data_IF_202737842681
#
_entry.id   IF_202737842681
#
_cell.length_a   1.000
_cell.length_b   1.000
_cell.length_c   1.000
_cell.angle_alpha   90.00
_cell.angle_beta   90.00
_cell.angle_gamma   90.00
#
_symmetry.space_group_name_H-M   'P 1'
#
loop_
_entity.id
_entity.type
_entity.pdbx_description
1 polymer ?
#
# COMPACT_ATOMS: atom_id res chain seq x y z
N UNK A 1 39.22 3.33 14.69
CA UNK A 1 37.97 3.71 13.79
C UNK A 1 36.90 4.11 15.19
N UNK A 2 36.53 5.15 15.01
CA UNK A 2 35.45 5.83 15.92
C UNK A 2 34.16 5.73 15.80
N UNK A 3 33.17 5.13 16.54
CA UNK A 3 31.62 4.60 16.24
C UNK A 3 30.52 5.78 16.04
N UNK A 4 29.62 5.45 15.43
CA UNK A 4 28.89 6.99 15.47
C UNK A 4 28.24 7.11 16.53
N UNK A 5 27.22 8.44 17.22
CA UNK A 5 27.18 8.46 18.09
C UNK A 5 25.48 8.61 17.75
N UNK A 6 25.21 8.68 16.75
CA UNK A 6 23.57 8.76 16.31
C UNK A 6 23.49 7.84 15.24
N UNK A 7 22.32 7.39 15.40
CA UNK A 7 22.20 6.12 14.20
C UNK A 7 20.51 6.25 13.59
N UNK A 8 20.50 6.54 12.68
CA UNK A 8 18.82 6.47 12.14
C UNK A 8 18.54 5.50 11.41
N UNK A 9 17.64 5.48 11.70
CA UNK A 9 16.57 3.57 11.25
C UNK A 9 15.66 4.52 10.38
N UNK A 10 15.71 3.97 9.40
CA UNK A 10 14.05 3.88 8.43
C UNK A 10 13.28 2.62 9.06
N UNK A 11 11.72 2.79 9.02
CA UNK A 11 10.64 1.93 9.55
C UNK A 11 10.46 0.80 8.81
N UNK A 12 10.21 1.37 7.57
CA UNK A 12 9.60 0.26 6.80
C UNK A 12 10.37 -0.73 5.49
N UNK A 13 10.46 -1.68 5.87
CA UNK A 13 11.27 -3.10 5.76
C UNK A 13 12.66 -2.24 6.20
N UNK A 14 12.87 -1.49 7.24
CA UNK A 14 14.17 -1.54 7.47
C UNK A 14 13.85 -1.92 8.82
N UNK A 15 12.78 -2.13 10.04
CA UNK A 15 12.70 -1.99 11.12
C UNK A 15 11.90 -3.31 11.45
N UNK A 16 10.58 -2.78 10.40
CA UNK A 16 9.20 -3.52 10.64
C UNK A 16 8.97 -4.08 9.21
N UNK A 17 8.62 -5.34 9.03
CA UNK A 17 8.25 -6.06 7.70
C UNK A 17 6.88 -5.36 7.58
N UNK A 18 7.12 -4.56 6.55
CA UNK A 18 6.19 -3.04 6.03
C UNK A 18 5.52 -4.28 4.72
N UNK A 19 6.00 -4.51 4.36
CA UNK A 19 5.55 -5.72 3.04
C UNK A 19 4.53 -6.44 3.26
N UNK A 20 5.10 -7.18 4.31
CA UNK A 20 4.44 -8.55 5.02
C UNK A 20 3.05 -8.41 5.85
N UNK A 21 2.98 -6.82 6.35
CA UNK A 21 2.26 -6.11 6.48
C UNK A 21 1.16 -5.78 5.73
N UNK A 22 1.36 -5.00 4.88
CA UNK A 22 0.74 -4.37 3.53
C UNK A 22 0.07 -5.60 3.23
N UNK A 23 0.40 -7.13 2.78
CA UNK A 23 0.21 -8.46 2.42
C UNK A 23 -1.03 -9.02 3.08
N UNK A 24 -0.85 -8.86 4.23
CA UNK A 24 -1.72 -9.36 5.36
C UNK A 24 -2.73 -8.54 5.47
N UNK A 25 -2.77 -7.30 5.16
CA UNK A 25 -3.57 -6.42 5.28
C UNK A 25 -4.58 -6.42 4.34
N UNK A 26 -3.61 -6.28 3.01
CA UNK A 26 -4.81 -6.48 2.11
C UNK A 26 -5.50 -7.70 1.54
N UNK A 27 -4.59 -8.57 1.42
CA UNK A 27 -5.62 -9.96 1.67
C UNK A 27 -6.77 -9.78 2.67
N UNK A 28 -6.26 -9.98 4.18
CA UNK A 28 -7.62 -10.06 5.25
C UNK A 28 -8.95 -8.31 4.41
N UNK A 29 -8.54 -7.72 4.30
CA UNK A 29 -9.46 -6.66 3.77
C UNK A 29 -10.47 -7.53 2.71
N UNK A 30 -9.79 -7.43 1.63
CA UNK A 30 -10.75 -8.43 0.45
C UNK A 30 -11.39 -9.51 0.58
N UNK A 31 -10.80 -10.21 1.66
CA UNK A 31 -11.90 -11.20 2.11
C UNK A 31 -12.99 -10.70 3.03
N UNK A 32 -12.69 -9.91 3.78
CA UNK A 32 -14.02 -9.42 4.49
C UNK A 32 -15.18 -8.33 3.63
N UNK A 33 -14.07 -8.06 2.47
CA UNK A 33 -15.60 -7.01 1.90
C UNK A 33 -16.58 -7.99 0.87
N UNK A 34 -16.22 -9.53 0.77
CA UNK A 34 -17.23 -10.48 0.28
C UNK A 34 -16.63 -10.22 -1.72
N UNK A 35 -17.64 -11.13 -2.56
CA UNK A 35 -17.45 -11.06 -3.86
C UNK A 35 -17.98 -10.26 -4.59
N UNK A 36 -17.49 -9.52 -5.56
CA UNK A 36 -16.56 -10.53 -6.35
C UNK A 36 -14.83 -10.23 -5.96
N UNK A 37 -14.82 -9.19 -4.88
CA UNK A 37 -13.31 -8.84 -4.50
C UNK A 37 -12.82 -9.70 -3.77
N UNK A 38 -13.77 -10.66 -2.76
CA UNK A 38 -12.86 -11.43 -2.06
C UNK A 38 -12.40 -12.77 -2.92
N UNK A 39 -12.99 -13.21 -3.73
CA UNK A 39 -12.84 -14.39 -5.07
C UNK A 39 -11.58 -14.41 -5.79
N UNK A 40 -11.24 -12.74 -6.03
CA UNK A 40 -9.99 -12.74 -6.95
C UNK A 40 -8.57 -12.86 -7.07
N UNK A 41 -7.91 -13.24 -7.26
CA UNK A 41 -6.17 -14.01 -7.40
C UNK A 41 -5.53 -12.72 -6.41
N UNK A 42 -5.19 -13.55 -5.38
CA UNK A 42 -4.69 -12.44 -3.95
C UNK A 42 -3.01 -11.90 -4.50
N UNK A 43 -2.07 -12.46 -5.14
CA UNK A 43 -1.07 -12.44 -5.60
C UNK A 43 -1.32 -11.06 -6.87
N UNK A 44 -2.41 -11.31 -7.91
CA UNK A 44 -2.47 -10.66 -8.87
C UNK A 44 -2.88 -9.05 -8.03
N UNK A 45 -4.01 -9.49 -7.03
CA UNK A 45 -4.47 -8.38 -6.42
C UNK A 45 -3.16 -7.19 -5.60
N UNK A 46 -2.80 -7.72 -4.66
CA UNK A 46 -1.29 -7.42 -4.30
C UNK A 46 -0.83 -6.62 -5.29
N UNK A 47 0.01 -6.97 -6.52
CA UNK A 47 0.50 -6.34 -7.46
C UNK A 47 -0.34 -5.16 -7.93
N UNK A 48 -1.46 -5.24 -8.35
CA UNK A 48 -2.70 -3.75 -8.58
C UNK A 48 -2.41 -2.99 -7.10
N UNK A 49 -2.52 -3.79 -5.62
CA UNK A 49 -2.39 -2.69 -4.78
C UNK A 49 -1.20 -1.87 -4.82
N UNK A 50 0.10 -2.40 -5.48
CA UNK A 50 1.55 -1.70 -5.26
C UNK A 50 1.37 -1.14 -6.84
N UNK A 51 1.16 -1.00 -7.43
CA UNK A 51 0.92 -0.72 -8.67
C UNK A 51 0.13 0.95 -8.37
N UNK A 52 -1.11 1.04 -7.59
CA UNK A 52 -1.63 1.85 -7.35
C UNK A 52 -0.82 2.84 -6.59
N UNK A 53 0.00 2.28 -5.14
CA UNK A 53 0.54 3.20 -4.21
C UNK A 53 1.85 3.49 -4.98
N UNK A 54 2.47 3.52 -5.93
CA UNK A 54 3.69 3.57 -6.85
C UNK A 54 2.54 4.82 -7.46
N UNK A 55 1.36 5.00 -8.41
CA UNK A 55 1.25 5.60 -9.18
C UNK A 55 0.65 6.77 -8.03
N UNK A 56 0.10 6.45 -6.98
CA UNK A 56 -0.67 8.04 -6.41
C UNK A 56 -0.22 8.40 -5.10
N UNK A 57 1.45 7.75 -4.82
CA UNK A 57 2.00 8.25 -4.00
C UNK A 57 3.19 9.17 -4.92
N UNK A 58 3.50 8.56 -6.11
CA UNK A 58 4.11 9.30 -7.21
C UNK A 58 3.64 10.90 -7.10
N UNK A 59 2.32 11.18 -7.09
CA UNK A 59 1.22 12.08 -7.09
C UNK A 59 1.60 12.99 -6.14
N UNK A 60 1.80 12.55 -5.04
CA UNK A 60 1.50 12.99 -3.64
C UNK A 60 3.09 13.50 -3.55
N UNK A 61 4.31 12.90 -4.24
CA UNK A 61 5.67 13.53 -4.31
C UNK A 61 5.36 14.81 -5.00
N UNK A 62 5.28 14.76 -5.89
CA UNK A 62 4.67 15.82 -7.27
C UNK A 62 4.22 16.84 -6.43
N UNK A 63 3.44 16.87 -5.38
CA UNK A 63 2.40 17.93 -4.83
C UNK A 63 0.94 17.53 -5.48
N UNK A 64 0.97 17.26 -6.67
CA UNK A 64 -0.46 17.13 -7.25
C UNK A 64 -1.52 16.50 -6.51
N UNK A 65 -1.31 15.98 -5.27
CA UNK A 65 -2.34 15.39 -4.24
C UNK A 65 -1.78 15.75 -2.54
N UNK A 66 -2.66 16.20 -1.75
CA UNK A 66 -2.10 16.08 -0.50
C UNK A 66 -1.98 14.31 0.03
N UNK A 67 -1.20 14.21 0.96
CA UNK A 67 -0.84 13.21 1.96
C UNK A 67 -2.07 12.49 1.85
N UNK A 68 -3.30 12.59 2.68
CA UNK A 68 -4.38 11.91 2.70
C UNK A 68 -5.24 11.29 1.11
N UNK A 69 -4.85 12.66 0.22
CA UNK A 69 -5.78 12.10 -0.89
C UNK A 69 -5.19 11.07 -1.72
N UNK A 70 -4.06 10.93 -1.78
CA UNK A 70 -2.83 9.41 -2.36
C UNK A 70 -3.54 8.35 -1.87
N UNK A 71 -3.78 8.49 -0.92
CA UNK A 71 -4.60 7.44 0.09
C UNK A 71 -5.88 7.09 -0.40
N UNK A 72 -6.57 7.67 -0.60
CA UNK A 72 -8.09 7.99 -0.75
C UNK A 72 -8.32 7.27 -2.25
N UNK A 73 -7.29 8.10 -3.16
CA UNK A 73 -7.16 7.68 -4.56
C UNK A 73 -7.23 6.38 -5.08
N UNK A 74 -6.05 5.90 -4.35
CA UNK A 74 -5.75 4.27 -3.86
C UNK A 74 -6.27 3.31 -3.54
N UNK A 75 -7.09 3.53 -2.42
CA UNK A 75 -8.80 3.12 -2.09
C UNK A 75 -9.46 2.66 -3.21
N UNK A 76 -9.83 4.19 -3.68
CA UNK A 76 -10.85 4.22 -4.44
C UNK A 76 -10.43 3.65 -6.05
N UNK A 77 -9.42 3.21 -6.70
CA UNK A 77 -9.22 3.07 -7.80
C UNK A 77 -8.91 1.64 -7.28
N UNK A 78 -8.69 1.05 -6.40
CA UNK A 78 -8.48 -0.33 -6.07
C UNK A 78 -9.80 -1.24 -6.30
N UNK A 79 -10.86 -0.12 -5.80
CA UNK A 79 -11.97 -1.19 -5.35
C UNK A 79 -13.06 -0.62 -6.91
N UNK A 80 -12.75 0.10 -7.43
CA UNK A 80 -13.23 0.25 -9.18
C UNK A 80 -14.11 -0.95 -9.55
N UNK A 81 -12.85 -1.90 -10.46
CA UNK A 81 -12.85 -2.94 -10.85
C UNK A 81 -13.82 -3.67 -10.77
N UNK A 82 -14.39 -3.64 -9.42
CA UNK A 82 -15.25 -4.77 -8.38
C UNK A 82 -17.19 -3.58 -8.45
N UNK A 83 -16.60 -2.14 -8.96
CA UNK A 83 -17.95 -1.64 -8.43
C UNK A 83 -18.16 -1.13 -7.02
N UNK A 84 -17.55 -0.88 -6.23
CA UNK A 84 -17.50 -0.68 -4.76
C UNK A 84 -16.65 0.83 -4.99
#
# INVERSE_FOLDING_TARGET
MTLPTVVLFDLDDTLFAHQRAVRLGVTAHRRASGAPLADADDDAELARWHALEEHHYGRYLAGELAYLEQRRHRARDFVEPYGL
#
